data_IF_259442677077
#
_entry.id   IF_259442677077
#
_cell.length_a   1.000
_cell.length_b   1.000
_cell.length_c   1.000
_cell.angle_alpha   90.00
_cell.angle_beta   90.00
_cell.angle_gamma   90.00
#
_symmetry.space_group_name_H-M   'P 1'
#
loop_
_entity.id
_entity.type
_entity.pdbx_description
1 polymer ?
#
# COMPACT_ATOMS: atom_id res chain seq x y z
N UNK A 1 -8.25 -17.75 19.38
CA UNK A 1 -7.43 -17.00 17.79
C UNK A 1 -8.53 -16.23 17.20
N UNK A 2 -8.77 -14.86 17.39
CA UNK A 2 -9.78 -14.30 16.80
C UNK A 2 -9.29 -14.41 15.10
N UNK A 3 -10.64 -14.97 14.84
CA UNK A 3 -10.51 -15.05 13.07
C UNK A 3 -11.79 -14.35 13.04
N UNK A 4 -11.26 -12.70 12.78
CA UNK A 4 -11.64 -11.42 12.41
C UNK A 4 -11.11 -11.36 11.35
N UNK A 5 -12.05 -10.64 10.45
CA UNK A 5 -11.27 -10.05 9.17
C UNK A 5 -10.59 -8.86 9.52
N UNK A 6 -9.59 -8.24 9.11
CA UNK A 6 -9.27 -7.51 9.09
C UNK A 6 -8.64 -6.48 8.26
N UNK A 7 -9.02 -5.28 8.42
CA UNK A 7 -9.09 -4.41 6.95
C UNK A 7 -8.38 -2.96 7.63
N UNK A 8 -6.83 -3.50 6.70
CA UNK A 8 -6.32 -1.68 6.56
C UNK A 8 -6.61 -0.90 5.48
N UNK A 9 -7.24 0.44 5.42
CA UNK A 9 -7.34 1.58 4.95
C UNK A 9 -6.77 2.69 4.89
N UNK A 10 -6.39 2.85 4.04
CA UNK A 10 -5.36 4.44 3.95
C UNK A 10 -5.77 5.14 3.09
N UNK A 11 -5.75 6.63 2.95
CA UNK A 11 -5.69 7.34 1.70
C UNK A 11 -4.69 8.35 1.80
N UNK A 12 -3.65 8.65 0.64
CA UNK A 12 -2.37 9.46 0.67
C UNK A 12 -2.65 10.14 -0.73
N UNK A 13 -2.05 11.36 -0.13
CA UNK A 13 -2.15 12.35 -1.66
C UNK A 13 -0.83 11.58 -2.40
N UNK A 14 -1.64 12.56 -3.45
CA UNK A 14 -1.24 11.58 -4.95
C UNK A 14 0.32 12.23 -5.61
N UNK A 15 1.52 12.12 -4.79
CA UNK A 15 2.91 12.00 -4.69
C UNK A 15 3.46 11.43 -4.51
N UNK A 16 4.36 11.30 -5.22
CA UNK A 16 5.68 10.55 -4.99
C UNK A 16 6.49 10.32 -3.80
N UNK A 17 6.40 11.49 -2.76
CA UNK A 17 6.86 11.22 -1.58
C UNK A 17 6.20 10.18 -0.85
N UNK A 18 4.61 9.95 -1.07
CA UNK A 18 3.88 8.81 -0.27
C UNK A 18 4.10 7.31 -0.82
N UNK A 19 5.25 7.01 -1.40
CA UNK A 19 5.39 5.65 -1.63
C UNK A 19 6.04 4.84 -0.73
N UNK A 20 7.11 5.84 -0.41
CA UNK A 20 7.43 5.00 1.19
C UNK A 20 6.74 4.69 2.23
N UNK A 21 5.67 5.70 2.29
CA UNK A 21 4.53 5.43 2.91
C UNK A 21 3.77 4.34 2.81
N UNK A 22 3.47 4.07 1.63
CA UNK A 22 2.42 2.67 1.40
C UNK A 22 3.40 1.63 1.44
N UNK A 23 4.62 1.49 0.94
CA UNK A 23 5.91 0.54 1.14
C UNK A 23 5.24 -0.02 2.75
N UNK A 24 5.81 1.22 3.49
CA UNK A 24 6.02 0.79 4.98
C UNK A 24 4.42 0.63 5.72
N UNK A 25 3.15 0.19 4.86
CA UNK A 25 2.41 0.50 5.74
C UNK A 25 1.79 -1.56 5.03
N UNK A 26 2.50 -1.59 3.82
CA UNK A 26 2.14 -2.92 2.97
C UNK A 26 3.39 -3.65 3.95
N UNK A 27 4.55 -3.36 4.74
CA UNK A 27 5.57 -4.61 5.33
C UNK A 27 4.68 -4.66 6.49
N UNK A 28 3.98 -3.06 7.29
CA UNK A 28 3.28 -3.62 8.35
C UNK A 28 2.14 -4.58 8.51
N UNK A 29 1.52 -4.43 7.57
CA UNK A 29 0.42 -5.38 7.54
C UNK A 29 0.86 -6.77 6.82
N UNK A 30 2.04 -7.00 6.13
CA UNK A 30 2.59 -8.59 5.90
C UNK A 30 3.13 -9.12 7.08
N UNK A 31 3.52 -7.96 7.93
CA UNK A 31 4.32 -8.54 8.99
C UNK A 31 2.96 -8.92 10.42
N UNK A 32 2.08 -7.92 10.16
CA UNK A 32 0.85 -8.63 11.01
C UNK A 32 0.16 -10.28 10.67
N UNK A 33 0.09 -10.35 9.27
CA UNK A 33 -0.46 -11.53 8.47
C UNK A 33 0.40 -12.99 8.70
N UNK A 34 1.69 -12.34 9.31
CA UNK A 34 2.69 -13.24 9.62
C UNK A 34 3.14 -14.34 8.09
N UNK A 35 3.20 -13.18 7.21
CA UNK A 35 4.27 -13.66 5.99
C UNK A 35 5.62 -13.59 6.58
N UNK A 36 6.65 -14.20 5.32
CA UNK A 36 7.74 -14.25 5.79
C UNK A 36 8.30 -13.03 4.81
N UNK A 37 9.67 -12.61 4.84
CA UNK A 37 10.20 -11.75 4.16
C UNK A 37 9.93 -11.75 2.42
N UNK A 38 9.94 -12.66 2.03
CA UNK A 38 10.20 -13.22 0.44
C UNK A 38 9.15 -12.74 -0.16
N UNK A 39 7.52 -13.38 1.00
CA UNK A 39 6.62 -12.75 0.45
C UNK A 39 6.29 -11.28 0.72
N UNK A 40 6.26 -10.85 1.43
CA UNK A 40 6.22 -9.53 2.08
C UNK A 40 6.97 -8.95 1.21
N UNK A 41 7.76 -9.01 0.27
CA UNK A 41 8.60 -8.24 -0.19
C UNK A 41 7.99 -8.07 -1.68
N UNK A 42 7.53 -9.37 -1.86
CA UNK A 42 6.62 -9.57 -3.58
C UNK A 42 5.55 -8.09 -3.26
N UNK A 43 4.69 -8.24 -2.30
CA UNK A 43 3.73 -7.38 -1.45
C UNK A 43 4.05 -5.81 -1.84
N UNK A 44 5.14 -6.01 -1.24
CA UNK A 44 5.59 -4.06 -1.45
C UNK A 44 6.35 -3.94 -2.46
N UNK A 45 6.82 -4.67 -3.50
CA UNK A 45 7.10 -4.25 -4.69
C UNK A 45 5.61 -4.15 -5.68
N UNK A 46 4.90 -5.18 -5.32
CA UNK A 46 3.38 -4.68 -5.97
C UNK A 46 2.46 -3.59 -5.49
N UNK A 47 2.72 -3.28 -4.14
CA UNK A 47 2.05 -2.00 -3.75
C UNK A 47 2.92 -0.99 -4.54
N UNK A 48 4.46 -0.90 -4.35
CA UNK A 48 5.79 0.24 -5.10
C UNK A 48 5.07 0.46 -6.28
N UNK A 49 4.95 -0.53 -7.77
CA UNK A 49 3.94 0.08 -9.02
C UNK A 49 2.87 0.50 -9.34
N UNK A 50 2.19 -0.11 -8.00
CA UNK A 50 0.59 0.12 -8.17
C UNK A 50 0.61 1.56 -7.79
N UNK A 51 1.39 2.13 -6.90
CA UNK A 51 1.30 3.60 -5.71
C UNK A 51 1.75 4.70 -7.09
N UNK A 52 2.99 4.20 -7.64
CA UNK A 52 3.47 4.97 -8.91
C UNK A 52 2.60 4.86 -10.36
N UNK A 53 1.60 3.79 -10.79
CA UNK A 53 0.57 3.61 -11.87
C UNK A 53 -0.14 4.65 -11.07
N UNK A 54 -0.68 4.45 -10.15
CA UNK A 54 -2.17 5.48 -9.64
C UNK A 54 -1.54 7.33 -9.47
N UNK A 55 -0.50 7.52 -9.35
CA UNK A 55 0.48 8.48 -9.31
C UNK A 55 0.41 9.33 -10.39
N UNK A 56 1.55 8.77 -10.94
CA UNK A 56 2.72 9.11 -12.66
C UNK A 56 0.91 9.31 -13.64
N UNK A 57 0.46 8.14 -13.93
CA UNK A 57 -0.23 7.82 -15.16
C UNK A 57 -1.74 7.68 -14.42
N UNK A 58 -2.41 7.74 -13.75
CA UNK A 58 -4.00 7.75 -13.50
C UNK A 58 -4.08 9.08 -12.95
N UNK A 59 -3.63 9.67 -11.75
CA UNK A 59 -3.49 10.88 -11.25
C UNK A 59 -2.73 12.24 -11.50
N UNK A 60 -2.04 11.84 -12.91
CA UNK A 60 -1.34 12.94 -13.31
C UNK A 60 -0.01 13.62 -12.98
N UNK A 61 0.29 13.21 -11.41
CA UNK A 61 1.05 14.19 -10.37
C UNK A 61 -0.05 15.51 -9.68
N UNK A 62 -1.54 15.19 -9.91
CA UNK A 62 -2.09 15.91 -9.36
C UNK A 62 -2.20 15.47 -7.87
N UNK A 63 -1.69 16.72 -7.16
CA UNK A 63 -1.53 16.08 -5.91
C UNK A 63 -2.97 16.46 -5.24
N UNK A 64 -4.27 17.46 -5.69
CA UNK A 64 -5.23 17.08 -5.35
C UNK A 64 -6.37 16.51 -5.28
N UNK A 65 -5.90 15.02 -5.77
CA UNK A 65 -6.31 13.55 -5.65
C UNK A 65 -5.23 12.61 -4.87
N UNK A 66 -5.97 11.62 -4.92
CA UNK A 66 -5.58 10.80 -3.67
C UNK A 66 -5.45 9.42 -4.66
N UNK A 67 -4.80 8.48 -3.56
CA UNK A 67 -4.64 6.88 -3.97
C UNK A 67 -5.13 6.36 -2.76
N UNK A 68 -6.11 5.31 -3.11
CA UNK A 68 -6.51 4.65 -1.86
C UNK A 68 -5.77 2.99 -1.89
N UNK A 69 -5.42 2.90 -0.59
CA UNK A 69 -5.06 1.61 -0.48
C UNK A 69 -6.04 0.77 0.63
N UNK A 70 -6.76 -0.31 0.40
CA UNK A 70 -7.30 -1.24 1.28
C UNK A 70 -6.44 -2.82 1.29
N UNK A 71 -6.01 -2.87 2.29
CA UNK A 71 -5.91 -4.57 2.52
C UNK A 71 -6.82 -5.37 2.87
N UNK A 72 -6.69 -6.65 2.66
CA UNK A 72 -7.64 -7.72 3.75
C UNK A 72 -6.98 -8.62 4.39
N UNK A 73 -6.93 -8.70 5.68
CA UNK A 73 -6.55 -9.84 6.00
C UNK A 73 -7.41 -10.94 6.90
#
# INVERSE_FOLDING_TARGET
>A
MASGSSVVEVTLESTLKNIEVAEGIARGVCATAGLDEDDAYKVEMAVHESVINAVEHGNKNDANKQVWLRFHG
#
